data_IF_525397615617
#
_entry.id   IF_525397615617
#
_cell.length_a   1.000
_cell.length_b   1.000
_cell.length_c   1.000
_cell.angle_alpha   90.00
_cell.angle_beta   90.00
_cell.angle_gamma   90.00
#
_symmetry.space_group_name_H-M   'P 1'
#
loop_
_entity.id
_entity.type
_entity.pdbx_description
1 polymer ?
#
# COMPACT_ATOMS: atom_id res chain seq x y z
N UNK A 1 -30.84 -8.46 21.58
CA UNK A 1 -28.91 -8.43 23.00
C UNK A 1 -28.07 -7.32 22.20
N UNK A 2 -28.35 -5.96 22.71
CA UNK A 2 -27.35 -4.90 21.96
C UNK A 2 -26.06 -4.76 22.94
N UNK A 3 -24.84 -5.37 22.21
CA UNK A 3 -23.60 -5.23 23.13
C UNK A 3 -23.43 -3.55 23.30
N UNK A 4 -23.89 -2.73 24.13
CA UNK A 4 -23.82 -1.43 24.35
C UNK A 4 -22.21 -1.39 24.34
N UNK A 5 -21.16 -2.16 24.06
CA UNK A 5 -19.43 -2.15 23.66
C UNK A 5 -18.94 -2.13 22.33
N UNK A 6 -19.20 -2.92 21.77
CA UNK A 6 -19.08 -3.04 20.01
C UNK A 6 -19.07 -2.14 19.18
N UNK A 7 -17.97 -1.36 18.99
CA UNK A 7 -17.21 -0.46 17.99
C UNK A 7 -17.60 -0.46 16.70
N UNK A 8 -18.55 -1.46 16.21
CA UNK A 8 -19.17 -2.15 14.71
C UNK A 8 -19.78 -0.96 13.73
N UNK A 9 -19.01 -0.04 12.92
CA UNK A 9 -19.05 0.74 12.22
C UNK A 9 -19.14 -0.04 10.18
N UNK A 10 -20.36 -0.22 9.39
CA UNK A 10 -20.40 -0.37 8.48
C UNK A 10 -20.63 1.06 7.80
N UNK A 11 -19.74 1.26 6.77
CA UNK A 11 -19.77 2.61 6.04
C UNK A 11 -20.33 1.78 4.30
N UNK A 12 -21.23 2.39 3.92
CA UNK A 12 -21.46 2.07 1.88
C UNK A 12 -21.21 3.45 1.92
N UNK A 13 -20.41 3.47 0.38
CA UNK A 13 -20.10 4.82 -0.08
C UNK A 13 -20.80 4.03 -1.70
N UNK A 14 -21.79 4.65 -2.73
CA UNK A 14 -22.15 3.92 -3.65
C UNK A 14 -21.63 5.72 -5.07
N UNK A 15 -21.89 5.27 -6.12
CA UNK A 15 -21.76 5.95 -6.99
C UNK A 15 -21.45 7.49 -6.86
N UNK A 16 -20.26 7.87 -6.19
CA UNK A 16 -19.64 8.46 -5.73
C UNK A 16 -18.31 8.95 -6.30
N UNK A 17 -17.98 10.70 -6.44
CA UNK A 17 -16.74 11.25 -6.97
C UNK A 17 -15.75 11.74 -6.29
N UNK A 18 -14.99 11.41 -5.54
CA UNK A 18 -13.58 11.92 -4.65
C UNK A 18 -12.77 12.70 -5.52
N UNK A 19 -12.64 13.79 -5.87
CA UNK A 19 -11.85 15.09 -6.59
C UNK A 19 -11.17 15.77 -5.94
N UNK A 20 -9.66 16.20 -5.87
CA UNK A 20 -9.16 16.92 -5.63
C UNK A 20 -8.62 17.35 -4.60
N UNK A 21 -8.55 15.99 -3.55
CA UNK A 21 -8.53 15.64 -2.16
C UNK A 21 -6.96 15.74 -2.10
N UNK A 22 -6.37 16.13 -0.99
CA UNK A 22 -4.85 15.81 -0.56
C UNK A 22 -4.48 15.77 1.17
N UNK A 23 -3.67 14.88 1.40
CA UNK A 23 -3.41 14.39 2.55
C UNK A 23 -1.69 14.22 2.60
N UNK A 24 -1.00 13.80 3.75
CA UNK A 24 -0.19 13.41 3.70
C UNK A 24 -0.11 11.51 3.65
N UNK A 25 -1.11 10.80 3.69
CA UNK A 25 -1.23 9.42 3.71
C UNK A 25 -2.65 9.15 3.45
N UNK A 26 -3.02 8.29 2.42
CA UNK A 26 -4.28 7.74 2.10
C UNK A 26 -5.37 8.88 2.28
N UNK A 27 -5.61 9.69 1.15
CA UNK A 27 -6.39 11.08 1.24
C UNK A 27 -8.04 10.45 1.25
N UNK A 28 -8.30 9.34 1.29
CA UNK A 28 -9.62 8.91 1.16
C UNK A 28 -9.68 7.59 2.28
N UNK A 29 -8.70 6.75 2.13
CA UNK A 29 -8.62 5.96 3.33
C UNK A 29 -7.05 5.41 4.42
N UNK A 30 -7.35 6.14 5.01
CA UNK A 30 -5.85 5.99 6.32
C UNK A 30 -6.18 4.86 7.20
N UNK A 31 -6.04 3.65 6.90
CA UNK A 31 -5.98 2.46 7.71
C UNK A 31 -4.46 2.14 8.33
N UNK A 32 -4.44 2.73 9.61
CA UNK A 32 -3.31 2.53 10.42
C UNK A 32 -3.27 0.92 11.37
N UNK A 33 -4.05 0.41 11.46
CA UNK A 33 -4.56 -0.67 12.11
C UNK A 33 -5.78 -0.93 12.63
N UNK A 34 -6.16 -2.35 11.79
CA UNK A 34 -6.94 -3.13 12.76
C UNK A 34 -6.91 -3.92 13.10
N UNK A 35 -8.04 -5.04 13.91
CA UNK A 35 -7.72 -6.43 14.49
C UNK A 35 -8.78 -7.32 14.39
N UNK A 36 -8.45 -8.63 14.73
CA UNK A 36 -9.60 -9.63 14.52
C UNK A 36 -10.90 -9.25 15.44
N UNK A 37 -11.13 -8.04 16.57
CA UNK A 37 -12.14 -7.38 16.80
C UNK A 37 -13.19 -6.71 15.91
N UNK A 38 -12.50 -6.19 14.92
CA UNK A 38 -12.48 -4.85 13.78
C UNK A 38 -13.38 -5.75 12.75
N UNK A 39 -13.38 -7.48 12.75
CA UNK A 39 -14.05 -7.85 11.61
C UNK A 39 -15.48 -8.01 11.26
N UNK A 40 -16.39 -7.35 12.16
CA UNK A 40 -17.60 -6.45 11.96
C UNK A 40 -17.47 -4.95 11.45
N UNK A 41 -16.44 -4.27 11.58
CA UNK A 41 -15.95 -3.33 10.69
C UNK A 41 -16.01 -3.48 9.09
N UNK A 42 -16.38 -2.69 8.48
CA UNK A 42 -16.68 -2.65 6.98
C UNK A 42 -16.86 -1.48 6.41
N UNK A 43 -15.95 -1.37 5.06
CA UNK A 43 -16.10 -0.17 4.07
C UNK A 43 -16.38 -1.36 3.19
N UNK A 44 -17.29 -0.41 2.54
CA UNK A 44 -18.04 -0.93 0.63
C UNK A 44 -18.01 0.58 0.14
N UNK A 45 -17.02 0.89 -1.04
CA UNK A 45 -17.06 1.60 -1.97
C UNK A 45 -17.55 1.07 -3.43
N UNK A 46 -18.76 0.98 -3.84
CA UNK A 46 -18.63 0.73 -5.25
C UNK A 46 -19.11 1.74 -5.90
N UNK A 47 -19.04 1.72 -7.54
CA UNK A 47 -19.11 2.49 -8.57
C UNK A 47 -18.84 4.02 -8.60
N UNK A 48 -17.32 4.22 -7.72
CA UNK A 48 -16.78 5.06 -7.39
C UNK A 48 -15.53 5.89 -8.41
N UNK A 49 -15.48 7.05 -8.47
CA UNK A 49 -14.31 7.22 -9.16
C UNK A 49 -13.66 8.14 -8.21
N UNK A 50 -11.96 8.20 -7.50
CA UNK A 50 -10.80 8.53 -7.47
C UNK A 50 -10.20 9.85 -8.25
N UNK A 51 -10.42 10.52 -8.60
CA UNK A 51 -9.80 11.71 -9.44
C UNK A 51 -8.85 12.36 -8.63
N UNK A 52 -7.76 12.88 -9.30
CA UNK A 52 -6.82 13.42 -8.67
C UNK A 52 -6.46 13.92 -7.06
N UNK A 53 -6.32 12.37 -6.85
CA UNK A 53 -6.19 12.86 -5.56
C UNK A 53 -4.79 12.87 -4.74
N UNK A 54 -4.26 13.29 -4.09
CA UNK A 54 -2.72 12.82 -4.15
C UNK A 54 -2.23 12.84 -2.33
N UNK A 55 -1.39 12.08 -2.16
CA UNK A 55 -1.14 11.95 -0.78
C UNK A 55 0.78 12.29 -0.91
N UNK A 56 1.23 13.30 -0.25
CA UNK A 56 2.68 13.96 -0.05
C UNK A 56 3.66 12.41 0.17
N UNK A 57 3.13 11.42 1.15
CA UNK A 57 3.78 10.38 1.09
C UNK A 57 3.29 9.23 0.77
N UNK A 58 2.46 8.31 1.28
CA UNK A 58 2.01 7.34 0.77
C UNK A 58 0.50 7.25 0.57
N UNK A 59 0.23 6.37 -0.48
CA UNK A 59 -1.22 5.61 -1.20
C UNK A 59 -2.02 7.19 -1.19
N UNK A 60 -2.04 7.44 -2.71
CA UNK A 60 -2.25 8.71 -2.64
C UNK A 60 -4.14 8.92 -2.72
N UNK A 61 -4.63 7.65 -2.99
CA UNK A 61 -6.32 7.50 -2.24
C UNK A 61 -6.45 6.43 -1.01
N UNK A 62 -5.75 5.30 -0.84
CA UNK A 62 -5.98 4.28 0.02
C UNK A 62 -4.60 3.59 0.18
N UNK A 63 -4.08 4.20 2.01
CA UNK A 63 -2.81 4.16 2.79
C UNK A 63 -3.17 2.69 3.94
N UNK A 64 -3.22 1.39 3.99
CA UNK A 64 -2.86 0.62 5.06
C UNK A 64 -1.86 0.15 5.11
N UNK A 65 -1.56 -0.36 6.36
CA UNK A 65 -0.69 -0.89 6.99
C UNK A 65 -1.32 -2.05 8.12
N UNK A 66 -2.42 -1.98 7.92
CA UNK A 66 -3.21 -3.59 8.79
C UNK A 66 -3.30 -4.70 7.42
N UNK A 67 -3.21 -6.05 8.68
CA UNK A 67 -2.85 -7.14 8.06
C UNK A 67 -4.03 -7.64 7.72
N UNK A 68 -5.13 -7.05 8.25
CA UNK A 68 -6.42 -7.34 8.10
C UNK A 68 -7.44 -6.84 6.96
N UNK A 69 -6.66 -5.59 6.48
CA UNK A 69 -7.59 -5.06 5.52
C UNK A 69 -8.15 -5.27 4.65
N UNK A 70 -7.68 -6.12 4.03
CA UNK A 70 -8.38 -7.30 3.10
C UNK A 70 -9.93 -7.92 3.22
N UNK A 71 -9.87 -8.15 4.82
CA UNK A 71 -11.16 -8.99 5.75
C UNK A 71 -12.34 -7.50 5.65
N UNK A 72 -12.12 -6.32 5.79
CA UNK A 72 -12.54 -4.85 6.18
C UNK A 72 -12.98 -4.27 4.98
N UNK A 73 -11.89 -4.12 4.22
CA UNK A 73 -12.59 -2.88 3.01
C UNK A 73 -12.48 -3.73 1.86
N UNK A 74 -13.34 -3.28 1.19
CA UNK A 74 -13.60 -3.60 -0.25
C UNK A 74 -14.09 -2.06 -1.52
N UNK A 75 -13.76 -2.86 -2.07
CA UNK A 75 -13.38 -1.49 -3.81
C UNK A 75 -13.97 -2.48 -4.72
N UNK A 76 -15.17 -2.20 -5.38
CA UNK A 76 -15.99 -2.51 -5.98
C UNK A 76 -16.58 -1.56 -7.49
N UNK A 77 -15.66 -2.11 -8.21
CA UNK A 77 -16.45 -1.26 -10.08
C UNK A 77 -15.64 -0.02 -9.83
N UNK A 78 -14.66 0.83 -9.22
CA UNK A 78 -14.41 1.83 -8.87
C UNK A 78 -12.98 2.17 -9.74
N UNK A 79 -13.16 3.51 -10.61
CA UNK A 79 -12.25 3.96 -11.42
C UNK A 79 -10.80 5.27 -10.45
N UNK A 80 -9.61 4.71 -10.79
CA UNK A 80 -8.36 5.56 -10.17
C UNK A 80 -7.73 6.41 -11.21
N UNK A 81 -8.20 8.09 -11.16
CA UNK A 81 -7.52 8.40 -12.81
C UNK A 81 -6.33 9.43 -11.79
N UNK A 82 -5.34 9.76 -12.41
CA UNK A 82 -4.60 11.00 -11.83
C UNK A 82 -4.04 11.01 -10.67
N UNK A 83 -4.65 9.80 -9.96
CA UNK A 83 -4.03 10.05 -8.56
C UNK A 83 -2.30 10.01 -8.31
N UNK A 84 -1.77 10.37 -7.25
CA UNK A 84 -0.15 10.98 -7.04
C UNK A 84 0.49 10.59 -5.80
N UNK A 85 1.37 9.96 -5.60
CA UNK A 85 1.96 10.10 -4.29
C UNK A 85 3.58 9.11 -4.26
N UNK A 86 4.26 9.72 -2.74
CA UNK A 86 5.78 9.23 -3.25
C UNK A 86 6.02 8.08 -3.73
N UNK A 87 5.11 6.96 -3.14
CA UNK A 87 5.07 5.56 -3.43
C UNK A 87 3.54 5.16 -2.45
N UNK A 88 2.81 4.20 -3.81
CA UNK A 88 1.68 3.96 -4.62
C UNK A 88 0.74 4.99 -4.61
N UNK A 89 0.94 5.48 -6.13
CA UNK A 89 0.01 6.67 -6.55
C UNK A 89 -0.79 6.82 -6.22
N UNK A 90 -1.91 5.16 -6.01
CA UNK A 90 -3.19 5.14 -5.86
C UNK A 90 -2.73 4.39 -4.52
N UNK A 91 -2.38 3.24 -4.31
CA UNK A 91 -2.73 2.60 -3.01
C UNK A 91 -1.13 2.11 -2.54
N UNK A 92 -1.24 2.16 -1.13
CA UNK A 92 -0.02 1.62 -0.42
C UNK A 92 -0.54 0.69 0.22
N UNK A 93 -0.28 -0.32 0.67
CA UNK A 93 -0.62 -1.88 1.29
C UNK A 93 0.19 -2.42 2.46
N UNK A 94 0.36 -2.82 3.63
CA UNK A 94 1.29 -3.39 4.43
C UNK A 94 2.17 -4.43 3.31
N UNK A 95 1.37 -5.12 3.27
CA UNK A 95 1.98 -6.67 1.56
C UNK A 95 0.75 -6.94 0.71
N UNK A 96 1.43 -7.51 -0.08
CA UNK A 96 0.21 -7.88 -1.50
C UNK A 96 -0.89 -8.83 -0.46
N UNK A 97 -0.57 -9.60 0.54
CA UNK A 97 -1.64 -10.34 1.32
C UNK A 97 -2.64 -9.33 1.88
N UNK A 98 -2.59 -8.59 2.62
CA UNK A 98 -3.29 -7.79 3.21
C UNK A 98 -4.00 -6.52 3.05
N UNK A 99 -3.97 -6.65 1.65
CA UNK A 99 -4.44 -5.77 0.48
C UNK A 99 -6.15 -5.33 0.38
N UNK A 100 -6.57 -3.84 0.25
CA UNK A 100 -7.85 -3.59 0.11
C UNK A 100 -8.29 -4.97 -0.67
N UNK A 101 -9.92 -5.76 -1.03
CA UNK A 101 -10.43 -6.46 -1.60
C UNK A 101 -10.75 -5.57 -3.20
N UNK A 102 -9.99 -5.03 -4.37
CA UNK A 102 -10.06 -4.46 -5.19
C UNK A 102 -10.89 -5.10 -6.28
N UNK A 103 -11.58 -4.84 -6.76
CA UNK A 103 -12.44 -5.92 -8.22
C UNK A 103 -11.77 -5.54 -9.48
N UNK A 104 -10.98 -4.78 -9.56
CA UNK A 104 -10.13 -4.75 -11.12
C UNK A 104 -8.69 -4.12 -10.33
N UNK A 105 -8.28 -5.16 -9.22
CA UNK A 105 -6.88 -4.62 -8.83
C UNK A 105 -5.44 -5.86 -9.41
N UNK A 106 -6.06 -6.43 -10.70
CA UNK A 106 -4.69 -7.24 -11.45
C UNK A 106 -4.43 -6.16 -12.68
N UNK A 107 -5.54 -5.20 -13.19
CA UNK A 107 -5.34 -4.12 -13.81
C UNK A 107 -4.07 -3.07 -13.20
N UNK A 108 -4.94 -2.71 -11.90
CA UNK A 108 -4.07 -1.61 -11.32
C UNK A 108 -2.69 -1.71 -11.02
N UNK A 109 -2.44 -3.28 -10.78
CA UNK A 109 -0.82 -3.79 -10.62
C UNK A 109 -0.46 -4.01 -11.86
N UNK A 110 -0.36 -3.51 -12.83
CA UNK A 110 0.12 -3.71 -13.92
C UNK A 110 0.64 -1.89 -14.47
N UNK A 111 0.08 -0.87 -14.24
CA UNK A 111 0.24 0.37 -13.82
C UNK A 111 1.68 0.68 -13.01
N UNK A 112 2.84 0.54 -13.60
CA UNK A 112 3.71 1.14 -12.71
C UNK A 112 3.82 1.93 -11.67
N UNK A 113 3.81 1.86 -10.56
CA UNK A 113 3.83 2.86 -9.32
C UNK A 113 2.67 2.92 -8.66
N UNK A 114 1.46 2.64 -9.53
CA UNK A 114 0.11 2.65 -8.72
C UNK A 114 0.20 2.51 -7.53
N UNK A 115 0.08 0.76 -7.85
CA UNK A 115 0.10 0.43 -6.21
C UNK A 115 1.51 -0.10 -5.92
N UNK A 116 1.85 0.05 -4.36
CA UNK A 116 3.27 -0.39 -3.90
C UNK A 116 2.60 -0.99 -2.51
N UNK A 117 3.83 -1.87 -2.08
CA UNK A 117 3.72 -2.39 -0.62
C UNK A 117 4.69 -1.75 0.19
N UNK A 118 5.22 -2.41 1.11
CA UNK A 118 6.20 -1.87 2.36
C UNK A 118 7.50 -2.91 1.29
N UNK A 119 8.47 -2.22 1.24
CA UNK A 119 9.73 -3.76 1.19
C UNK A 119 9.97 -4.55 1.52
N UNK A 120 10.19 -5.78 0.49
CA UNK A 120 10.04 -7.17 0.95
C UNK A 120 11.71 -7.91 0.14
N UNK A 121 12.22 -6.57 -0.85
CA UNK A 121 13.45 -7.48 -1.53
C UNK A 121 14.86 -6.33 -1.58
N UNK A 122 15.53 -7.01 -1.39
CA UNK A 122 17.08 -6.06 -1.51
C UNK A 122 17.76 -7.04 -2.73
N UNK A 123 18.32 -5.96 -3.43
CA UNK A 123 19.41 -6.24 -4.55
C UNK A 123 20.38 -5.75 -4.59
N UNK A 124 21.65 -6.26 -4.61
CA UNK A 124 23.08 -5.87 -4.71
C UNK A 124 22.60 -5.09 -6.07
N UNK A 125 23.38 -3.73 -5.99
CA UNK A 125 24.18 -3.37 -7.14
C UNK A 125 25.58 -3.45 -7.39
N UNK A 126 25.96 -4.52 -8.69
CA UNK A 126 27.37 -3.94 -8.54
C UNK A 126 28.19 -3.56 -9.24
N UNK A 127 28.93 -2.97 -8.18
CA UNK A 127 30.57 -2.52 -8.69
C UNK A 127 31.63 -3.72 -8.09
N UNK A 128 31.23 -4.58 -7.27
CA UNK A 128 32.37 -5.55 -7.05
C UNK A 128 32.46 -7.15 -7.90
N UNK A 129 33.42 -7.02 -8.32
CA UNK A 129 33.88 -8.13 -8.78
C UNK A 129 32.95 -9.30 -8.61
N UNK A 130 31.91 -9.47 -10.26
CA UNK A 130 31.38 -10.64 -10.63
C UNK A 130 30.50 -11.98 -10.07
N UNK A 131 30.98 -11.79 -8.38
CA UNK A 131 30.21 -13.25 -8.06
C UNK A 131 29.46 -13.10 -7.03
N UNK A 132 28.34 -11.70 -6.91
CA UNK A 132 27.33 -11.17 -5.90
C UNK A 132 27.15 -11.59 -4.33
N UNK A 133 28.63 -12.01 -4.22
CA UNK A 133 28.63 -12.60 -2.65
C UNK A 133 29.56 -11.83 -1.99
N UNK A 134 28.43 -11.13 -0.82
CA UNK A 134 28.95 -10.24 0.28
C UNK A 134 29.50 -11.78 1.50
N UNK A 135 31.12 -11.27 1.53
CA UNK A 135 31.48 -12.38 3.11
C UNK A 135 31.68 -11.46 4.37
N UNK A 136 31.31 -11.75 5.17
CA UNK A 136 31.72 -11.35 6.35
C UNK A 136 31.77 -11.80 7.46
N UNK A 137 33.14 -11.85 8.21
CA UNK A 137 33.20 -12.70 9.55
C UNK A 137 32.80 -12.46 10.94
N UNK A 138 32.76 -13.41 11.51
CA UNK A 138 32.30 -13.43 12.77
C UNK A 138 32.63 -12.21 13.81
N UNK A 139 31.97 -10.97 13.81
CA UNK A 139 32.64 -9.58 14.81
C UNK A 139 33.04 -8.55 13.78
N UNK A 140 32.38 -9.36 12.54
CA UNK A 140 32.80 -7.64 11.37
C UNK A 140 31.62 -6.76 11.19
N UNK A 141 31.72 -5.75 10.85
CA UNK A 141 30.11 -5.02 10.15
C UNK A 141 30.01 -5.25 8.92
N UNK A 142 28.65 -5.25 8.69
CA UNK A 142 28.42 -5.69 7.49
C UNK A 142 29.56 -3.74 6.49
N UNK A 143 29.83 -4.22 5.16
CA UNK A 143 30.77 -2.90 4.86
C UNK A 143 29.76 -1.60 4.19
N UNK A 144 30.36 -0.76 5.16
CA UNK A 144 29.78 0.42 4.81
C UNK A 144 29.39 1.41 3.02
N UNK A 145 30.10 0.37 2.16
CA UNK A 145 30.34 0.75 0.79
C UNK A 145 29.36 -0.25 -0.11
N UNK A 146 28.38 -1.36 0.37
CA UNK A 146 27.44 -2.13 -0.53
C UNK A 146 26.00 -1.17 -1.31
N UNK A 147 26.39 -0.99 -2.34
CA UNK A 147 25.01 -0.72 -3.00
C UNK A 147 23.93 -1.81 -3.09
N UNK A 148 22.71 -1.14 -3.11
CA UNK A 148 21.94 -1.79 -2.74
C UNK A 148 20.42 -1.15 -3.25
N UNK A 149 19.23 -1.99 -4.01
CA UNK A 149 18.39 -1.36 -4.41
C UNK A 149 17.48 -2.14 -3.18
N UNK A 150 16.10 -1.37 -2.82
CA UNK A 150 15.03 -1.88 -1.76
C UNK A 150 13.69 -2.40 -2.93
N UNK A 151 13.22 -3.27 -3.05
CA UNK A 151 12.03 -3.42 -3.88
C UNK A 151 11.04 -3.96 -2.98
N UNK A 152 9.37 -3.60 -3.49
CA UNK A 152 8.30 -4.05 -2.56
C UNK A 152 7.58 -5.23 -3.69
N UNK A 153 6.70 -6.04 -2.95
CA UNK A 153 5.94 -6.97 -3.82
C UNK A 153 5.24 -6.95 -5.08
N UNK A 154 5.72 -5.48 -6.00
CA UNK A 154 5.36 -5.44 -6.82
C UNK A 154 6.95 -4.97 -7.65
N UNK A 155 8.12 -5.40 -7.16
CA UNK A 155 9.43 -4.63 -7.92
C UNK A 155 9.40 -3.26 -8.08
N UNK A 156 8.53 -2.43 -7.56
CA UNK A 156 8.74 -1.10 -7.27
C UNK A 156 9.92 -1.03 -6.48
N UNK A 157 10.91 -0.28 -7.02
CA UNK A 157 12.09 0.08 -6.46
C UNK A 157 12.45 1.80 -6.19
N UNK A 158 12.73 1.83 -4.92
CA UNK A 158 12.82 2.89 -4.32
C UNK A 158 14.44 3.21 -3.30
N UNK A 159 15.42 4.33 -4.23
CA UNK A 159 16.30 4.75 -3.96
C UNK A 159 17.83 3.41 -3.63
N UNK A 160 18.62 4.13 -4.21
CA UNK A 160 20.20 3.28 -3.68
C UNK A 160 20.65 4.15 -2.31
N UNK A 161 20.90 3.11 -1.77
CA UNK A 161 22.24 3.31 -0.66
C UNK A 161 23.88 3.03 -1.17
#
# INVERSE_FOLDING_TARGET
MDDFNSKDGRFVIENSKFSNISSENGSILNIKSLNDYNLYNSVLISNSTFENTSASKYGGVIYSLSEFTGKCITIENCEFKNNSALLGNAIYSLNKNSEPKISNIKELREIKGLVSTNPTKISIINDINNDNIISIYSGEKIPDNIKCKIFDDYDNGNINY
#
